data_IF_928197316505
#
_entry.id   IF_928197316505
#
_cell.length_a   1.000
_cell.length_b   1.000
_cell.length_c   1.000
_cell.angle_alpha   90.00
_cell.angle_beta   90.00
_cell.angle_gamma   90.00
#
_symmetry.space_group_name_H-M   'P 1'
#
loop_
_entity.id
_entity.type
_entity.pdbx_description
1 polymer ?
#
# COMPACT_ATOMS: atom_id res chain seq x y z
N UNK A 1 -3.75 -13.46 34.23
CA UNK A 1 -2.11 -13.49 33.63
C UNK A 1 -1.35 -14.46 31.89
N UNK A 2 -2.93 -14.91 31.49
CA UNK A 2 -2.71 -15.31 30.32
C UNK A 2 -3.21 -14.12 29.16
N UNK A 3 -4.23 -13.39 29.84
CA UNK A 3 -4.30 -12.59 28.58
C UNK A 3 -3.67 -11.62 28.21
N UNK A 4 -2.25 -10.39 29.13
CA UNK A 4 -1.42 -10.11 28.94
C UNK A 4 -0.48 -10.34 28.31
N UNK A 5 -0.41 -12.03 28.28
CA UNK A 5 0.76 -12.05 27.32
C UNK A 5 0.21 -12.38 25.77
N UNK A 6 -1.11 -12.63 26.07
CA UNK A 6 -1.49 -12.59 24.67
C UNK A 6 -1.51 -10.98 23.75
N UNK A 7 -1.58 -9.83 24.65
CA UNK A 7 -1.89 -8.78 24.26
C UNK A 7 -0.50 -8.58 23.81
N UNK A 8 1.03 -8.65 24.45
CA UNK A 8 1.98 -8.50 24.27
C UNK A 8 2.48 -9.23 22.91
N UNK A 9 1.97 -10.26 22.42
CA UNK A 9 2.23 -10.72 20.91
C UNK A 9 1.20 -10.37 20.07
N UNK A 10 0.35 -9.84 20.43
CA UNK A 10 -0.94 -8.90 19.21
C UNK A 10 0.06 -7.62 18.93
N UNK A 11 0.74 -6.92 20.25
CA UNK A 11 1.52 -5.99 20.11
C UNK A 11 2.94 -6.40 19.04
N UNK A 12 3.43 -7.37 19.16
CA UNK A 12 4.37 -7.79 18.66
C UNK A 12 4.07 -8.13 17.27
N UNK A 13 2.95 -8.41 16.92
CA UNK A 13 2.54 -9.25 15.79
C UNK A 13 2.51 -7.41 14.71
N UNK A 14 1.91 -6.98 15.24
CA UNK A 14 1.57 -5.77 14.65
C UNK A 14 2.61 -4.56 14.58
N UNK A 15 4.11 -4.48 15.26
CA UNK A 15 4.63 -3.68 15.12
C UNK A 15 5.42 -4.78 13.60
N UNK A 16 5.73 -6.15 13.83
CA UNK A 16 6.10 -6.28 12.88
C UNK A 16 5.87 -6.55 11.72
N UNK A 17 4.26 -6.51 11.07
CA UNK A 17 4.00 -6.55 9.88
C UNK A 17 3.68 -5.06 9.48
N UNK A 18 3.79 -3.74 10.52
CA UNK A 18 3.90 -2.91 9.44
C UNK A 18 5.48 -2.48 9.35
N UNK A 19 6.33 -3.02 9.82
CA UNK A 19 7.97 -2.75 9.35
C UNK A 19 8.43 -3.94 8.03
N UNK A 20 7.82 -5.01 8.18
CA UNK A 20 7.81 -5.89 6.89
C UNK A 20 7.10 -5.30 5.93
N UNK A 21 5.98 -4.77 5.47
CA UNK A 21 5.35 -4.06 4.46
C UNK A 21 5.80 -2.60 4.35
N UNK A 22 6.91 -1.90 5.30
CA UNK A 22 7.26 -0.58 4.98
C UNK A 22 8.73 -0.72 4.62
N UNK A 23 9.20 -2.13 5.37
CA UNK A 23 10.66 -2.11 4.64
C UNK A 23 10.69 -2.65 2.92
N UNK A 24 9.56 -3.59 2.17
CA UNK A 24 9.35 -3.16 1.48
C UNK A 24 9.30 -2.58 -0.23
N UNK A 25 8.49 -1.21 0.94
CA UNK A 25 8.39 -0.70 0.08
C UNK A 25 9.38 0.59 0.36
N UNK A 26 10.11 0.22 1.13
CA UNK A 26 11.65 1.17 1.16
C UNK A 26 11.69 2.15 1.94
N UNK A 27 10.08 2.56 2.42
CA UNK A 27 9.80 3.41 3.29
C UNK A 27 10.28 3.42 5.08
N UNK A 28 10.43 2.25 5.67
CA UNK A 28 10.40 2.11 7.01
C UNK A 28 12.01 2.62 7.55
N UNK A 29 12.33 3.49 8.51
CA UNK A 29 13.36 4.16 9.25
C UNK A 29 14.35 3.36 9.27
N UNK A 30 15.54 2.52 8.27
CA UNK A 30 16.95 2.23 8.97
C UNK A 30 17.69 2.76 9.36
N UNK A 31 18.68 2.49 10.24
CA UNK A 31 19.56 3.32 10.82
C UNK A 31 20.21 3.07 9.86
N UNK A 32 21.22 4.11 9.01
CA UNK A 32 22.78 4.11 8.01
C UNK A 32 21.82 3.05 6.59
N UNK A 33 20.73 3.86 5.90
CA UNK A 33 20.50 2.60 5.17
C UNK A 33 21.50 2.88 3.74
N UNK A 34 21.61 1.69 2.78
CA UNK A 34 22.20 1.32 2.00
C UNK A 34 22.02 2.32 1.10
N UNK A 35 22.39 2.49 -0.54
CA UNK A 35 21.92 3.05 -1.16
C UNK A 35 20.90 2.98 -2.00
N UNK A 36 20.99 1.44 -2.17
CA UNK A 36 19.95 0.76 -2.74
C UNK A 36 18.47 0.69 -1.82
N UNK A 37 18.38 0.55 -0.73
CA UNK A 37 16.90 0.81 0.09
C UNK A 37 17.01 2.24 -0.26
N UNK A 38 17.91 3.57 -0.52
CA UNK A 38 17.24 4.56 -1.04
C UNK A 38 16.84 4.75 -1.80
N UNK A 39 17.15 4.13 -3.18
CA UNK A 39 16.68 4.19 -4.29
C UNK A 39 15.03 3.85 -4.63
N UNK A 40 15.03 2.77 -3.40
CA UNK A 40 12.98 2.14 -3.78
C UNK A 40 12.19 2.94 -3.52
N UNK A 41 11.92 3.60 -2.92
CA UNK A 41 11.00 5.12 -2.71
C UNK A 41 10.95 5.93 -3.30
N UNK A 42 11.99 6.08 -4.48
CA UNK A 42 11.99 6.71 -6.08
C UNK A 42 11.80 6.17 -6.86
N UNK A 43 11.84 4.35 -6.88
CA UNK A 43 11.39 3.74 -8.19
C UNK A 43 10.28 3.54 -7.89
N UNK A 44 9.47 3.39 -6.57
CA UNK A 44 8.17 3.29 -6.74
C UNK A 44 7.19 4.58 -6.99
N UNK A 45 7.94 5.50 -6.54
CA UNK A 45 7.06 6.81 -6.89
C UNK A 45 7.38 6.87 -8.44
N UNK A 46 8.11 6.66 -8.93
CA UNK A 46 8.44 6.88 -10.72
C UNK A 46 7.97 6.10 -11.28
N UNK A 47 7.23 4.46 -10.52
CA UNK A 47 6.17 4.19 -11.22
C UNK A 47 4.47 4.41 -11.72
N UNK A 48 4.71 4.58 -9.72
CA UNK A 48 3.14 5.62 -9.25
C UNK A 48 2.76 6.44 -10.45
N UNK A 49 4.07 7.21 -10.48
CA UNK A 49 3.50 9.07 -11.33
C UNK A 49 3.54 8.13 -12.88
N UNK A 50 3.78 7.57 -13.71
CA UNK A 50 3.73 6.84 -15.14
C UNK A 50 2.50 6.53 -15.02
N UNK A 51 1.88 5.38 -14.06
CA UNK A 51 0.62 5.14 -14.12
C UNK A 51 -0.60 6.04 -13.35
N UNK A 52 -0.26 7.03 -12.94
CA UNK A 52 -1.21 8.17 -12.67
C UNK A 52 -1.53 8.72 -14.36
N UNK A 53 -0.16 9.38 -15.28
CA UNK A 53 -0.27 9.56 -16.21
C UNK A 53 -1.21 9.00 -17.40
N UNK A 54 -0.86 8.12 -17.58
CA UNK A 54 -1.83 7.35 -18.28
C UNK A 54 -3.72 6.68 -17.99
N UNK A 55 -3.66 6.60 -16.82
CA UNK A 55 -3.97 6.36 -16.19
C UNK A 55 -5.57 7.94 -16.40
N UNK A 56 -4.95 9.69 -16.29
CA UNK A 56 -5.14 10.53 -16.48
C UNK A 56 -5.22 10.62 -17.82
N UNK A 57 -4.47 9.99 -18.68
CA UNK A 57 -4.91 10.44 -20.26
C UNK A 57 -6.04 9.66 -20.87
N UNK A 58 -6.63 8.01 -20.20
CA UNK A 58 -7.69 7.23 -20.27
C UNK A 58 -8.85 8.37 -19.88
N UNK A 59 -8.77 9.15 -18.61
CA UNK A 59 -9.69 9.88 -18.18
C UNK A 59 -10.26 10.93 -19.74
N UNK A 60 -9.29 11.82 -20.03
CA UNK A 60 -9.09 12.72 -20.98
C UNK A 60 -9.71 11.87 -22.53
N UNK A 61 -9.37 11.11 -22.43
CA UNK A 61 -9.72 10.25 -23.99
C UNK A 61 -11.51 10.19 -23.77
N UNK A 62 -11.67 9.56 -22.31
CA UNK A 62 -13.18 9.54 -22.26
C UNK A 62 -13.77 10.82 -21.60
N UNK A 63 -14.01 12.02 -21.62
CA UNK A 63 -14.40 12.78 -21.20
C UNK A 63 -15.95 13.05 -21.13
N UNK A 64 -15.98 12.27 -22.20
CA UNK A 64 -17.70 12.72 -23.14
C UNK A 64 -18.64 11.29 -21.76
N UNK A 65 -17.33 10.38 -21.65
CA UNK A 65 -18.52 9.41 -20.91
C UNK A 65 -18.35 9.57 -19.34
N UNK A 66 -18.68 9.98 -18.52
CA UNK A 66 -19.16 10.36 -17.02
C UNK A 66 -18.80 9.11 -16.34
N UNK A 67 -19.13 8.35 -16.62
CA UNK A 67 -18.71 6.94 -15.87
C UNK A 67 -17.24 6.44 -15.82
N UNK A 68 -16.82 6.72 -17.23
CA UNK A 68 -15.27 6.30 -17.16
C UNK A 68 -14.29 7.53 -16.93
N UNK A 69 -14.99 8.42 -16.88
CA UNK A 69 -14.23 9.56 -16.04
C UNK A 69 -13.86 9.81 -15.14
N UNK A 70 -15.28 9.41 -13.96
CA UNK A 70 -15.20 9.06 -12.44
C UNK A 70 -14.48 8.01 -11.96
N UNK A 71 -14.30 6.85 -13.03
CA UNK A 71 -13.35 5.69 -12.30
C UNK A 71 -12.71 5.78 -12.61
N UNK A 72 -11.56 6.86 -14.02
CA UNK A 72 -10.17 7.17 -13.88
C UNK A 72 -9.73 7.98 -12.87
N UNK A 73 -10.66 9.17 -12.80
CA UNK A 73 -9.97 10.56 -11.57
C UNK A 73 -10.25 9.17 -10.35
N UNK A 74 -11.08 9.23 -9.56
CA UNK A 74 -11.27 8.41 -8.39
C UNK A 74 -9.98 7.33 -8.47
N UNK A 75 -9.58 7.14 -9.26
CA UNK A 75 -8.16 5.97 -9.50
C UNK A 75 -6.92 6.66 -9.58
N UNK A 76 -6.68 8.02 -10.19
CA UNK A 76 -5.50 9.00 -10.11
C UNK A 76 -5.91 9.68 -8.64
N UNK A 77 -6.32 9.95 -8.28
CA UNK A 77 -6.32 10.32 -6.43
C UNK A 77 -5.78 9.79 -6.04
N UNK A 78 -6.62 8.00 -5.91
CA UNK A 78 -6.10 7.19 -5.04
C UNK A 78 -4.19 7.06 -5.32
N UNK A 79 -3.78 6.61 -6.64
CA UNK A 79 -2.68 6.56 -6.81
C UNK A 79 -1.50 8.25 -6.11
N UNK A 80 -2.01 9.06 -5.91
CA UNK A 80 -1.72 10.62 -5.90
C UNK A 80 -1.22 10.30 -4.64
N UNK A 81 -2.49 10.13 -3.68
CA UNK A 81 -2.71 9.96 -2.28
C UNK A 81 -1.55 9.15 -1.60
N UNK A 82 -1.24 8.06 -1.98
CA UNK A 82 0.06 6.79 -2.19
C UNK A 82 1.23 7.91 -2.25
N UNK A 83 1.13 8.48 -3.63
CA UNK A 83 2.86 8.86 -3.83
C UNK A 83 2.71 10.21 -2.40
N UNK A 84 1.86 10.76 -2.44
CA UNK A 84 1.96 11.70 -1.36
C UNK A 84 2.57 11.36 0.12
N UNK A 85 1.65 10.05 0.16
CA UNK A 85 2.51 9.01 1.46
C UNK A 85 4.16 8.79 1.03
N UNK A 86 4.22 8.47 0.05
CA UNK A 86 5.63 7.91 0.03
C UNK A 86 6.89 9.25 -0.24
N UNK A 87 5.88 10.37 -0.62
CA UNK A 87 7.21 11.71 -0.39
C UNK A 87 7.10 12.02 0.94
N UNK A 88 6.35 11.93 1.31
CA UNK A 88 6.29 12.56 3.04
C UNK A 88 7.02 11.90 4.20
N UNK A 89 6.82 10.57 3.75
CA UNK A 89 7.96 9.69 4.74
C UNK A 89 9.35 9.88 4.12
N UNK A 90 9.79 10.02 3.06
CA UNK A 90 11.15 10.35 2.44
C UNK A 90 11.73 11.52 2.95
N UNK A 91 10.82 12.58 2.72
CA UNK A 91 11.51 13.29 2.94
C UNK A 91 12.02 13.85 4.45
N UNK A 92 10.73 13.29 5.35
CA UNK A 92 10.28 13.37 7.23
C UNK A 92 11.67 12.16 8.18
N UNK A 93 12.51 11.14 7.13
CA UNK A 93 12.71 10.22 7.05
C UNK A 93 13.59 10.08 8.00
N UNK A 94 14.37 11.07 8.82
CA UNK A 94 15.50 11.50 9.87
C UNK A 94 14.47 11.76 11.13
N UNK A 95 13.48 12.70 11.05
CA UNK A 95 12.51 12.53 12.06
C UNK A 95 11.95 11.81 12.74
N UNK A 96 10.99 10.69 11.34
CA UNK A 96 10.49 9.33 11.77
C UNK A 96 11.33 8.64 12.82
N UNK A 97 12.91 8.34 12.01
CA UNK A 97 13.66 7.81 13.20
C UNK A 97 13.49 7.72 14.56
N UNK A 98 13.97 9.13 14.75
CA UNK A 98 14.26 10.12 15.76
C UNK A 98 12.57 9.88 16.72
N UNK A 99 11.42 10.28 15.85
CA UNK A 99 9.93 9.83 16.93
C UNK A 99 10.00 8.08 17.26
N UNK A 100 10.36 7.20 16.09
CA UNK A 100 10.67 5.71 16.61
C UNK A 100 11.43 5.17 17.58
N UNK A 101 12.73 6.10 17.56
CA UNK A 101 13.79 5.74 18.81
C UNK A 101 13.45 6.10 20.12
N UNK A 102 12.66 6.93 19.77
CA UNK A 102 12.40 8.06 21.10
C UNK A 102 10.85 7.03 21.87
N UNK A 103 10.19 6.95 21.00
CA UNK A 103 8.62 6.39 21.30
C UNK A 103 8.87 5.04 21.69
N UNK A 104 9.78 4.65 21.03
CA UNK A 104 10.19 2.63 21.02
C UNK A 104 10.58 2.47 22.30
N UNK A 105 11.92 3.54 22.71
CA UNK A 105 12.74 3.27 23.85
C UNK A 105 11.61 3.61 25.19
N UNK A 106 11.11 4.71 25.26
CA UNK A 106 10.06 5.31 26.05
C UNK A 106 8.87 4.02 26.76
N UNK A 107 8.28 3.49 25.31
CA UNK A 107 6.92 2.34 25.47
C UNK A 107 8.07 1.31 26.02
N UNK A 108 8.66 0.68 25.68
CA UNK A 108 9.68 -0.73 25.62
C UNK A 108 9.96 -0.48 27.06
N UNK A 109 10.27 0.37 28.14
CA UNK A 109 10.58 1.11 29.49
C UNK A 109 9.43 0.51 30.42
N UNK A 110 8.45 1.68 29.91
CA UNK A 110 7.31 1.88 30.80
C UNK A 110 6.52 0.16 30.88
N UNK A 111 6.38 -0.25 29.44
CA UNK A 111 5.53 -1.83 28.96
C UNK A 111 6.59 -3.04 30.39
N UNK A 112 7.72 -3.00 30.63
CA UNK A 112 8.41 -3.71 31.99
C UNK A 112 7.48 -3.33 33.12
N UNK A 113 7.08 -2.25 33.51
CA UNK A 113 6.13 -2.34 34.44
C UNK A 113 4.75 -3.12 34.54
N UNK A 114 4.67 -3.94 35.55
CA UNK A 114 3.62 -4.59 35.65
C UNK A 114 2.14 -3.69 35.65
N UNK A 115 2.23 -2.85 36.49
CA UNK A 115 1.16 -2.06 37.01
C UNK A 115 0.95 -0.96 35.69
N UNK A 116 2.22 -0.31 34.61
CA UNK A 116 1.51 0.13 33.61
C UNK A 116 1.01 -0.15 32.39
N UNK A 117 1.29 -1.63 32.58
CA UNK A 117 1.25 -2.67 31.48
C UNK A 117 -0.10 -2.95 30.51
N UNK A 118 -1.40 -3.08 31.66
CA UNK A 118 -2.64 -3.27 31.32
C UNK A 118 -3.27 -1.78 30.58
N UNK A 119 -3.03 -0.84 31.04
CA UNK A 119 -3.07 0.60 30.73
C UNK A 119 -2.59 0.46 29.52
N UNK A 120 -1.30 0.62 29.25
CA UNK A 120 -0.76 1.10 27.97
C UNK A 120 -1.37 0.07 27.05
N UNK A 121 -1.83 -1.36 27.35
CA UNK A 121 -1.95 -2.23 26.53
C UNK A 121 -3.20 -2.04 25.88
N UNK A 122 -4.27 -1.24 27.03
CA UNK A 122 -5.59 -0.95 26.69
C UNK A 122 -6.34 -0.79 25.03
N UNK A 123 -5.58 0.55 24.86
CA UNK A 123 -6.03 0.39 22.97
C UNK A 123 -5.66 0.05 22.10
N UNK A 124 -4.74 -1.51 22.37
CA UNK A 124 -3.75 -2.03 21.45
C UNK A 124 -4.81 -2.42 20.65
N UNK A 125 -6.31 -3.15 21.02
CA UNK A 125 -7.00 -4.05 20.71
C UNK A 125 -8.03 -3.08 19.48
N UNK A 126 -8.13 -1.63 19.25
CA UNK A 126 -8.94 -0.98 18.98
C UNK A 126 -7.80 -0.30 17.50
N UNK A 127 -6.84 -0.37 17.73
CA UNK A 127 -6.03 0.44 16.57
C UNK A 127 -5.97 -0.69 16.06
N UNK A 128 -4.89 -1.97 16.51
CA UNK A 128 -4.90 -3.30 15.68
C UNK A 128 -5.64 -3.91 14.85
N UNK A 129 -7.18 -3.61 15.18
CA UNK A 129 -8.56 -4.13 14.79
C UNK A 129 -8.45 -3.09 13.48
N UNK A 130 -8.15 -1.63 13.44
CA UNK A 130 -8.55 -0.83 12.10
C UNK A 130 -7.68 -1.35 11.57
N UNK A 131 -6.41 -1.34 11.85
CA UNK A 131 -5.27 -1.32 10.76
C UNK A 131 -5.05 -3.00 9.93
N UNK A 132 -5.52 -4.04 10.93
CA UNK A 132 -6.05 -4.85 10.23
C UNK A 132 -7.04 -5.30 8.79
N UNK A 133 -8.26 -4.66 9.59
CA UNK A 133 -9.56 -4.48 8.47
C UNK A 133 -9.03 -4.05 7.41
N UNK A 134 -8.39 -2.58 7.67
CA UNK A 134 -7.62 -1.88 6.21
C UNK A 134 -6.98 -2.80 5.44
N UNK A 135 -5.82 -3.41 5.77
CA UNK A 135 -5.04 -4.11 5.66
C UNK A 135 -5.57 -5.45 4.62
N UNK A 136 -6.60 -5.81 5.23
CA UNK A 136 -7.89 -6.94 4.54
C UNK A 136 -8.42 -5.90 3.39
N UNK A 137 -9.14 -5.31 2.99
CA UNK A 137 -10.01 -4.99 2.19
C UNK A 137 -8.62 -4.04 1.56
N UNK A 138 -7.48 -3.61 1.47
CA UNK A 138 -6.33 -3.20 0.55
C UNK A 138 -6.06 -4.22 -0.26
N UNK A 139 -5.83 -5.23 0.30
CA UNK A 139 -5.02 -7.19 -0.28
C UNK A 139 -6.36 -7.70 -1.07
N UNK A 140 -7.72 -8.01 -0.55
CA UNK A 140 -8.89 -7.71 -1.08
C UNK A 140 -9.14 -7.04 -2.67
N UNK A 141 -8.83 -5.95 -2.82
CA UNK A 141 -9.15 -4.75 -3.72
C UNK A 141 -7.95 -4.91 -4.59
N UNK A 142 -6.74 -5.32 -4.25
CA UNK A 142 -5.36 -5.67 -5.46
C UNK A 142 -5.64 -7.06 -5.63
N UNK A 143 -6.28 -8.13 -4.99
CA UNK A 143 -6.47 -8.96 -5.47
C UNK A 143 -7.57 -9.34 -6.39
N UNK A 144 -8.72 -8.69 -6.55
CA UNK A 144 -9.54 -8.05 -7.10
C UNK A 144 -9.42 -7.37 -9.05
N UNK A 145 -8.25 -6.43 -8.63
CA UNK A 145 -7.42 -5.76 -9.95
C UNK A 145 -6.69 -6.58 -10.30
N UNK A 146 -5.90 -7.70 -10.19
CA UNK A 146 -5.77 -9.29 -10.80
C UNK A 146 -6.00 -9.91 -11.63
N UNK A 147 -7.28 -10.23 -10.27
CA UNK A 147 -7.97 -11.85 -11.21
C UNK A 147 -8.87 -11.46 -11.75
N UNK A 148 -9.55 -9.71 -11.80
CA UNK A 148 -10.87 -9.72 -12.82
C UNK A 148 -10.47 -9.36 -14.00
N UNK A 149 -9.17 -8.95 -14.38
CA UNK A 149 -8.96 -8.84 -16.18
C UNK A 149 -8.48 -10.13 -16.57
N UNK A 150 -8.32 -11.45 -15.46
CA UNK A 150 -7.81 -12.74 -16.18
C UNK A 150 -9.12 -13.31 -16.74
N UNK A 151 -10.23 -13.38 -15.46
CA UNK A 151 -11.26 -13.91 -15.33
C UNK A 151 -12.34 -13.53 -17.09
N UNK A 152 -12.09 -12.30 -17.51
CA UNK A 152 -12.66 -11.70 -18.62
C UNK A 152 -12.13 -12.47 -19.87
N UNK A 153 -10.72 -12.22 -19.47
CA UNK A 153 -10.01 -12.76 -20.83
C UNK A 153 -10.70 -14.45 -21.21
N UNK A 154 -10.64 -14.94 -19.68
CA UNK A 154 -11.09 -16.27 -19.89
C UNK A 154 -12.63 -16.54 -21.00
N UNK A 155 -13.31 -15.96 -20.17
CA UNK A 155 -14.47 -15.46 -20.75
C UNK A 155 -14.75 -15.43 -22.26
N UNK A 156 -13.74 -14.42 -22.75
CA UNK A 156 -13.98 -14.09 -24.04
C UNK A 156 -13.44 -15.73 -24.77
N UNK A 157 -12.34 -16.10 -24.54
CA UNK A 157 -12.25 -17.55 -24.99
C UNK A 157 -12.78 -18.59 -24.81
N UNK A 158 -14.00 -18.56 -23.55
CA UNK A 158 -14.68 -19.70 -23.41
C UNK A 158 -15.91 -19.15 -24.57
N UNK A 159 -16.12 -17.98 -25.09
CA UNK A 159 -17.52 -17.54 -25.81
C UNK A 159 -17.13 -17.22 -27.58
N UNK A 160 -15.70 -17.94 -27.77
CA UNK A 160 -15.48 -18.38 -29.22
C UNK A 160 -14.84 -16.60 -30.01
N UNK A 161 -14.53 -15.58 -29.60
CA UNK A 161 -14.19 -14.26 -29.57
C UNK A 161 -13.48 -14.01 -30.66
N UNK A 162 -13.66 -13.95 -31.91
CA UNK A 162 -12.45 -13.98 -32.69
C UNK A 162 -11.72 -12.67 -32.76
N UNK A 163 -10.87 -11.76 -32.05
CA UNK A 163 -10.17 -10.59 -31.42
C UNK A 163 -10.24 -10.62 -29.73
N UNK A 164 -9.40 -11.57 -29.15
CA UNK A 164 -9.23 -11.17 -27.67
C UNK A 164 -8.91 -9.69 -27.17
N UNK A 165 -9.53 -9.25 -26.67
CA UNK A 165 -9.15 -7.81 -26.16
C UNK A 165 -8.59 -8.47 -24.66
N UNK A 166 -7.19 -7.47 -25.26
CA UNK A 166 -6.48 -7.46 -23.49
C UNK A 166 -6.67 -6.33 -22.89
N UNK A 167 -7.18 -6.70 -21.58
CA UNK A 167 -7.63 -5.84 -20.52
C UNK A 167 -6.64 -5.91 -19.79
N UNK A 168 -6.52 -4.57 -19.21
CA UNK A 168 -5.07 -4.73 -18.06
C UNK A 168 -6.19 -4.37 -16.80
N UNK A 169 -5.30 -4.20 -15.66
CA UNK A 169 -5.92 -4.17 -14.55
C UNK A 169 -6.43 -2.94 -14.09
N UNK A 170 -5.88 -2.00 -14.49
CA UNK A 170 -6.52 -0.47 -14.02
C UNK A 170 -6.63 0.19 -15.80
N UNK A 171 -7.95 0.80 -15.45
CA UNK A 171 -8.56 1.66 -16.60
C UNK A 171 -7.29 3.14 -16.57
N UNK A 172 -6.34 2.29 -17.89
CA UNK A 172 -5.17 2.98 -18.36
C UNK A 172 -5.03 3.46 -19.91
N UNK A 173 -4.29 4.08 -20.46
CA UNK A 173 -4.27 4.41 -21.57
C UNK A 173 -3.00 4.80 -22.14
N UNK A 174 -2.05 4.35 -22.73
CA UNK A 174 -1.45 4.23 -23.38
C UNK A 174 -0.64 4.64 -24.48
N UNK A 175 0.34 5.22 -24.71
CA UNK A 175 0.88 5.94 -26.41
C UNK A 175 0.89 5.09 -27.35
N UNK A 176 1.20 3.76 -26.85
CA UNK A 176 1.52 2.81 -27.97
C UNK A 176 0.13 1.62 -28.30
N UNK A 177 -0.15 0.97 -29.05
CA UNK A 177 -1.10 -0.35 -28.94
C UNK A 177 -1.02 -1.23 -28.36
N UNK A 178 -1.97 -1.45 -27.47
CA UNK A 178 -2.22 -2.65 -26.76
C UNK A 178 -2.88 -3.64 -27.37
N UNK A 179 -2.57 -4.81 -28.08
CA UNK A 179 -3.35 -5.98 -28.74
C UNK A 179 -2.90 -7.15 -28.84
N UNK A 180 -3.50 -8.15 -29.52
CA UNK A 180 -3.27 -9.22 -29.44
C UNK A 180 -2.03 -10.00 -30.36
N UNK A 181 -1.57 -8.70 -31.07
CA UNK A 181 -0.45 -8.87 -31.84
C UNK A 181 0.15 -8.58 -31.14
N UNK A 182 0.99 -8.47 -30.02
CA UNK A 182 2.00 -7.88 -29.19
C UNK A 182 2.03 -8.06 -27.62
N UNK A 183 1.59 -9.94 -27.67
CA UNK A 183 1.40 -10.53 -26.31
C UNK A 183 2.74 -9.99 -25.24
N UNK A 184 3.76 -10.12 -25.60
CA UNK A 184 4.67 -10.03 -25.29
C UNK A 184 4.71 -8.40 -24.16
N UNK A 185 4.58 -7.50 -24.84
CA UNK A 185 4.18 -6.30 -24.61
C UNK A 185 3.29 -6.00 -23.79
N UNK A 186 2.02 -6.80 -23.24
CA UNK A 186 0.88 -6.37 -22.74
C UNK A 186 1.68 -7.38 -21.50
N UNK A 187 2.12 -8.85 -21.47
CA UNK A 187 2.32 -9.17 -19.92
C UNK A 187 3.47 -8.09 -19.41
N UNK A 188 4.58 -7.46 -19.99
CA UNK A 188 4.84 -6.62 -19.29
C UNK A 188 4.66 -5.40 -18.90
N UNK A 189 3.33 -5.17 -19.57
CA UNK A 189 2.55 -4.03 -18.52
C UNK A 189 1.41 -4.26 -17.68
N UNK A 190 1.02 -5.77 -18.10
CA UNK A 190 0.25 -6.12 -16.59
C UNK A 190 1.08 -6.35 -15.79
N UNK A 191 2.41 -7.09 -16.01
CA UNK A 191 3.19 -7.30 -14.49
C UNK A 191 3.28 -6.05 -13.64
N UNK A 192 3.60 -4.92 -14.61
CA UNK A 192 3.84 -3.69 -13.90
C UNK A 192 3.04 -2.67 -13.49
N UNK A 193 1.44 -2.81 -13.89
CA UNK A 193 0.67 -2.30 -13.03
C UNK A 193 0.12 -3.35 -11.88
N UNK A 194 0.42 -4.68 -11.89
CA UNK A 194 0.11 -5.53 -10.44
C UNK A 194 1.29 -5.17 -9.44
N UNK A 195 2.41 -4.89 -10.27
CA UNK A 195 3.96 -4.63 -9.10
C UNK A 195 3.44 -2.80 -8.51
N UNK A 196 2.62 -2.25 -9.69
CA UNK A 196 2.42 -0.58 -8.99
C UNK A 196 1.10 -0.66 -7.90
N UNK A 197 0.16 -1.30 -8.57
CA UNK A 197 -1.11 -1.54 -7.20
C UNK A 197 -0.54 -2.22 -6.40
N UNK A 198 0.16 -3.75 -6.06
CA UNK A 198 0.60 -4.24 -4.73
C UNK A 198 1.53 -3.03 -4.22
N UNK A 199 2.29 -2.07 -4.65
CA UNK A 199 2.87 -1.27 -3.77
C UNK A 199 2.36 -0.35 -3.42
N UNK A 200 1.00 0.42 -4.02
CA UNK A 200 -0.12 1.03 -3.40
C UNK A 200 -0.90 0.85 -2.44
N UNK A 201 -1.45 -0.64 -2.25
CA UNK A 201 -1.95 -0.88 -1.41
C UNK A 201 -1.08 -1.35 0.02
N UNK A 202 0.64 -1.70 0.02
CA UNK A 202 1.39 -2.10 0.46
C UNK A 202 1.67 -0.45 1.35
N UNK A 203 1.78 0.53 1.04
CA UNK A 203 2.09 2.09 1.61
C UNK A 203 0.76 2.18 1.79
N UNK A 204 -0.53 1.63 1.05
CA UNK A 204 -1.37 2.68 2.02
C UNK A 204 -2.21 1.86 3.39
N UNK A 205 -1.47 0.44 3.39
CA UNK A 205 -1.75 -0.56 4.47
C UNK A 205 -1.31 0.13 5.61
N UNK A 206 0.39 -0.27 5.49
CA UNK A 206 0.99 0.03 6.25
C UNK A 206 1.39 1.58 6.85
N UNK A 207 1.36 2.97 5.75
CA UNK A 207 1.95 4.11 5.89
C UNK A 207 0.73 4.37 7.47
N UNK A 208 -0.04 4.07 7.27
CA UNK A 208 -1.61 4.34 8.09
C UNK A 208 -1.60 3.69 9.49
N UNK A 209 -1.17 2.03 9.18
CA UNK A 209 -1.14 1.52 10.38
C UNK A 209 -0.18 2.15 11.29
N UNK A 210 1.33 2.59 10.55
CA UNK A 210 2.37 3.46 11.37
C UNK A 210 1.99 4.46 12.02
N UNK A 211 1.17 5.28 11.75
CA UNK A 211 0.48 6.22 11.97
C UNK A 211 -0.06 6.63 13.20
N UNK A 212 -1.26 4.56 13.18
CA UNK A 212 -2.29 4.44 14.39
C UNK A 212 -1.34 3.86 14.81
N UNK A 213 -0.16 3.04 14.65
CA UNK A 213 0.75 2.99 15.96
C UNK A 213 1.54 3.84 16.53
N UNK A 214 2.00 4.62 16.30
CA UNK A 214 2.25 5.70 17.26
C UNK A 214 1.56 6.69 17.79
N UNK A 215 0.01 6.96 17.32
CA UNK A 215 -0.78 7.29 18.37
C UNK A 215 -1.18 6.38 19.37
N UNK A 216 -0.92 5.12 18.88
CA UNK A 216 -1.26 3.87 20.31
C UNK A 216 -0.24 4.14 21.63
N UNK A 217 0.91 4.63 20.91
CA UNK A 217 1.92 4.26 21.92
C UNK A 217 1.76 5.72 22.26
N UNK A 218 1.66 6.83 21.84
CA UNK A 218 1.66 7.84 22.34
C UNK A 218 0.26 7.90 23.45
N UNK A 219 -0.74 7.61 23.18
CA UNK A 219 -2.30 7.64 24.34
C UNK A 219 -1.62 6.37 24.80
N UNK A 220 -0.97 5.61 24.80
CA UNK A 220 -0.91 4.87 26.02
C UNK A 220 -0.26 5.48 27.34
N UNK A 221 0.73 6.20 26.89
CA UNK A 221 1.41 6.97 27.84
C UNK A 221 0.87 8.28 28.38
N UNK A 222 -0.16 8.46 28.44
CA UNK A 222 -0.90 9.67 28.84
C UNK A 222 -1.73 9.18 29.94
#
# INVERSE_FOLDING_TARGET
MSDTTNQIDMYNRYDRTIKKLLLLAGLWPVVKPSVFYRLVPYVHLSAELWLIWAILNFAHLHMKNFELLLKGLGLGLGFLISAQKIICLTIHRDRLLDLRTSLGLTFSRDLQDPELRPILLSPLLTYYRASLIFSIIASTLCTLYLITPIILIIIQLIHGANVINCILPFTAAYPWSIGPTNKWFFTILYIYEIYVGTCVACVAASVDALFGYYIFQIAGQL
#
